data_IF_210203976833
#
_entry.id   IF_210203976833
#
_cell.length_a   1.000
_cell.length_b   1.000
_cell.length_c   1.000
_cell.angle_alpha   90.00
_cell.angle_beta   90.00
_cell.angle_gamma   90.00
#
_symmetry.space_group_name_H-M   'P 1'
#
loop_
_entity.id
_entity.type
_entity.pdbx_description
1 polymer ?
#
# COMPACT_ATOMS: atom_id res chain seq x y z
N UNK A 1 4.43 -3.25 -6.62
CA UNK A 1 4.85 -2.06 -5.98
C UNK A 1 5.42 -1.18 -4.77
N UNK A 2 6.48 -0.80 -4.58
CA UNK A 2 7.73 -0.27 -3.90
C UNK A 2 7.28 1.07 -3.25
N UNK A 3 7.95 1.12 -2.07
CA UNK A 3 7.39 2.60 -1.39
C UNK A 3 8.49 3.55 -1.62
N UNK A 4 7.74 4.50 -1.73
CA UNK A 4 8.65 5.80 -2.22
C UNK A 4 8.91 6.65 -1.36
N UNK A 5 8.93 5.93 -0.17
CA UNK A 5 9.41 6.54 0.99
C UNK A 5 9.81 6.23 2.40
N UNK A 6 10.66 6.45 3.47
CA UNK A 6 10.93 5.72 4.66
C UNK A 6 9.48 6.22 5.66
N UNK A 7 8.72 5.01 6.11
CA UNK A 7 7.32 5.17 6.83
C UNK A 7 6.93 4.61 7.05
N UNK A 8 5.73 4.22 8.06
CA UNK A 8 5.00 3.01 8.28
C UNK A 8 3.98 2.89 7.83
N UNK A 9 3.63 1.53 7.16
CA UNK A 9 2.56 1.30 6.22
C UNK A 9 1.06 0.99 6.82
N UNK A 10 0.27 1.47 6.07
CA UNK A 10 -1.38 1.35 6.49
C UNK A 10 -2.02 1.02 5.49
N UNK A 11 -2.85 -0.69 5.39
CA UNK A 11 -3.95 -0.74 4.35
C UNK A 11 -5.20 -0.28 4.64
N UNK A 12 -5.25 0.69 5.39
CA UNK A 12 -6.50 1.36 5.50
C UNK A 12 -6.47 3.09 5.53
N UNK A 13 -7.21 3.88 5.36
CA UNK A 13 -6.93 5.21 5.90
C UNK A 13 -7.43 5.59 7.18
N UNK A 14 -7.80 4.67 8.00
CA UNK A 14 -7.86 4.92 9.71
C UNK A 14 -7.87 3.76 10.29
N UNK A 15 -7.71 3.61 11.68
CA UNK A 15 -7.88 2.24 11.76
C UNK A 15 -9.70 1.87 12.22
N UNK A 16 -9.88 0.40 11.61
CA UNK A 16 -11.80 -0.01 11.63
C UNK A 16 -11.58 0.49 10.68
N UNK A 17 -11.41 0.92 9.22
CA UNK A 17 -11.85 1.23 8.05
C UNK A 17 -11.46 0.23 7.04
N UNK A 18 -12.12 0.01 6.00
CA UNK A 18 -11.85 -1.27 5.57
C UNK A 18 -10.63 -1.35 4.79
N UNK A 19 -9.72 -1.95 4.58
CA UNK A 19 -8.63 -2.08 3.62
C UNK A 19 -8.81 -1.69 2.07
N UNK A 20 -8.07 -0.79 1.48
CA UNK A 20 -8.25 -0.54 -0.08
C UNK A 20 -8.30 -1.43 -0.53
N UNK A 21 -7.52 -2.73 -0.41
CA UNK A 21 -7.37 -3.44 -1.61
C UNK A 21 -6.65 -5.27 -0.45
N UNK A 22 -7.75 -6.47 -0.59
CA UNK A 22 -7.29 -7.64 -0.16
C UNK A 22 -7.03 -8.42 -1.46
N UNK A 23 -5.88 -9.58 -1.17
CA UNK A 23 -5.32 -10.30 -1.98
C UNK A 23 -6.22 -10.81 -2.62
N UNK A 24 -6.26 -10.74 -3.86
CA UNK A 24 -7.61 -11.17 -4.95
C UNK A 24 -8.28 -9.95 -5.83
N UNK A 25 -7.71 -8.91 -5.34
CA UNK A 25 -8.76 -7.34 -5.68
C UNK A 25 -7.96 -7.29 -6.77
N UNK A 26 -8.94 -6.79 -7.92
CA UNK A 26 -8.55 -6.22 -9.63
C UNK A 26 -8.26 -4.53 -8.80
N UNK A 27 -6.78 -4.06 -9.52
CA UNK A 27 -6.95 -2.74 -9.09
C UNK A 27 -6.11 -2.39 -10.59
N UNK A 28 -6.29 -0.76 -10.82
CA UNK A 28 -6.19 -0.37 -12.00
C UNK A 28 -5.09 0.95 -11.87
N UNK A 29 -4.27 1.16 -12.59
CA UNK A 29 -2.81 1.79 -12.63
C UNK A 29 -3.49 3.56 -11.75
N UNK A 30 -3.13 3.97 -10.77
CA UNK A 30 -3.37 5.33 -10.37
C UNK A 30 -4.93 5.00 -9.06
N UNK A 31 -5.00 3.40 -8.90
CA UNK A 31 -5.99 3.54 -7.49
C UNK A 31 -5.39 3.39 -6.64
N UNK A 32 -5.49 3.99 -5.74
CA UNK A 32 -5.08 3.79 -4.14
C UNK A 32 -5.11 2.11 -3.36
N UNK A 33 -4.08 1.93 -2.98
CA UNK A 33 -3.84 0.81 -3.01
C UNK A 33 -3.52 0.56 -1.29
N UNK A 34 -2.74 2.07 -0.74
CA UNK A 34 -1.82 1.44 0.84
C UNK A 34 -1.56 3.03 1.07
N UNK A 35 -1.05 3.28 2.23
CA UNK A 35 -0.78 4.95 2.78
C UNK A 35 0.49 3.96 4.03
N UNK A 36 1.55 5.04 3.22
CA UNK A 36 2.71 5.49 3.98
C UNK A 36 2.68 6.80 4.44
N UNK A 37 2.13 6.50 6.04
CA UNK A 37 2.51 7.63 6.82
C UNK A 37 4.37 7.84 7.40
N UNK A 38 4.34 9.32 6.31
CA UNK A 38 6.15 9.58 6.88
C UNK A 38 5.87 11.33 7.14
N UNK A 39 6.47 11.35 8.47
CA UNK A 39 7.13 13.32 8.51
C UNK A 39 5.37 13.65 9.04
N UNK A 40 4.32 12.68 10.00
CA UNK A 40 3.41 13.01 10.24
C UNK A 40 2.01 13.23 8.80
N UNK A 41 2.76 12.98 7.73
CA UNK A 41 1.96 13.08 6.68
C UNK A 41 1.36 11.58 5.89
N UNK A 42 0.02 11.28 5.59
CA UNK A 42 -0.74 10.16 5.09
C UNK A 42 -0.23 10.12 3.45
N UNK A 43 0.05 9.62 3.14
CA UNK A 43 0.56 9.66 1.84
C UNK A 43 -0.15 8.35 1.16
N UNK A 44 -0.66 8.49 -0.02
CA UNK A 44 -1.37 7.33 -0.53
C UNK A 44 -0.45 7.00 -1.82
N UNK A 45 -0.51 5.59 -2.04
CA UNK A 45 0.13 4.93 -2.32
C UNK A 45 -0.87 4.19 -3.68
N UNK A 46 -0.93 4.63 -4.98
CA UNK A 46 -1.14 4.07 -5.79
C UNK A 46 -0.34 2.90 -6.49
N UNK A 47 -1.40 2.32 -7.30
CA UNK A 47 -1.04 1.01 -8.43
C UNK A 47 -0.21 1.56 -9.49
N UNK A 48 1.05 1.03 -9.26
CA UNK A 48 1.91 1.71 -10.97
C UNK A 48 1.08 1.14 -11.84
N UNK A 49 0.47 -0.21 -12.09
CA UNK A 49 0.02 -1.00 -13.31
C UNK A 49 -1.48 -1.36 -13.12
N UNK A 50 -2.66 -2.05 -13.98
CA UNK A 50 -3.23 -2.34 -14.16
C UNK A 50 -3.38 -3.99 -13.45
N UNK A 51 -3.94 -4.80 -12.59
CA UNK A 51 -3.91 -6.08 -12.22
C UNK A 51 -4.06 -6.29 -11.50
N UNK A 52 -4.23 -7.16 -10.77
CA UNK A 52 -4.73 -8.25 -9.45
C UNK A 52 -3.96 -8.13 -8.24
N UNK A 53 -4.21 -8.04 -7.39
CA UNK A 53 -3.18 -7.72 -6.07
C UNK A 53 -2.80 -9.38 -5.56
N UNK A 54 -1.74 -9.49 -5.81
CA UNK A 54 -1.19 -11.49 -5.50
C UNK A 54 -0.58 -11.19 -4.25
N UNK A 55 0.27 -10.46 -3.51
CA UNK A 55 0.54 -10.56 -2.52
C UNK A 55 0.22 -9.24 -1.68
N UNK A 56 0.67 -9.38 -0.34
CA UNK A 56 0.40 -7.82 0.64
C UNK A 56 1.88 -8.33 1.24
N UNK A 57 2.88 -8.13 1.11
CA UNK A 57 4.35 -8.35 2.07
C UNK A 57 4.46 -7.89 2.96
N UNK A 58 3.87 -6.57 3.93
CA UNK A 58 3.97 -5.72 4.98
C UNK A 58 2.62 -5.90 5.36
N UNK A 59 2.54 -5.88 6.66
CA UNK A 59 1.79 -5.84 7.71
C UNK A 59 1.57 -4.52 8.00
N UNK A 60 0.25 -4.25 8.42
CA UNK A 60 -0.37 -2.89 9.48
C UNK A 60 0.36 -2.51 10.07
N UNK A 61 0.56 -1.48 9.78
CA UNK A 61 1.15 -0.95 11.36
C UNK A 61 2.50 -0.88 11.04
N UNK A 62 3.60 -1.90 10.06
CA UNK A 62 4.84 -2.26 10.01
C UNK A 62 5.72 -0.61 9.61
N UNK A 63 7.11 -0.98 10.41
CA UNK A 63 7.75 0.24 9.33
C UNK A 63 8.43 -0.33 8.14
N UNK A 64 8.66 0.94 6.78
CA UNK A 64 9.11 0.26 5.63
C UNK A 64 10.23 1.37 5.23
N UNK A 65 11.31 1.07 4.36
CA UNK A 65 12.28 1.71 3.95
C UNK A 65 12.08 1.63 2.68
N UNK A 66 12.99 3.20 2.24
CA UNK A 66 12.27 3.53 0.84
C UNK A 66 12.96 2.29 0.14
N UNK A 67 12.18 2.06 -1.58
CA UNK A 67 12.39 0.68 -2.12
C UNK A 67 11.70 -0.49 -1.33
N UNK A 68 11.15 -0.65 -0.15
CA UNK A 68 10.64 -1.48 -0.18
C UNK A 68 9.62 -2.46 -0.84
N UNK A 69 9.57 -3.69 -1.16
CA UNK A 69 8.30 -4.32 -1.87
C UNK A 69 7.53 -3.96 -0.90
N UNK A 70 5.92 -4.05 -1.55
CA UNK A 70 5.13 -3.36 -0.44
C UNK A 70 4.22 -4.72 -1.17
N UNK A 71 3.59 -4.28 -2.46
CA UNK A 71 2.48 -5.67 -3.02
C UNK A 71 3.01 -5.63 -3.85
N UNK A 72 2.66 -6.87 -4.57
CA UNK A 72 2.65 -7.82 -5.68
C UNK A 72 1.44 -7.29 -6.51
N UNK A 73 1.46 -7.00 -7.76
CA UNK A 73 0.47 -6.78 -8.92
C UNK A 73 0.86 -8.27 -9.55
N UNK A 74 -0.05 -8.72 -10.25
CA UNK A 74 -0.16 -9.53 -11.31
C UNK A 74 -1.14 -9.60 -12.73
#
# INVERSE_FOLDING_TARGET
VKSPMVGTFYRSASPGSKAFVEIGASVKKGDTICIIEAMKLMNEIEADQDGVVKAILIENGQPVEYGEPLIVLG
#
